data_IF_125068750427
#
_entry.id   IF_125068750427
#
_cell.length_a   1.000
_cell.length_b   1.000
_cell.length_c   1.000
_cell.angle_alpha   90.00
_cell.angle_beta   90.00
_cell.angle_gamma   90.00
#
_symmetry.space_group_name_H-M   'P 1'
#
loop_
_entity.id
_entity.type
_entity.pdbx_description
1 polymer ?
#
# COMPACT_ATOMS: atom_id res chain seq x y z
N UNK A 1 6.85 -25.65 9.86
CA UNK A 1 5.98 -24.87 9.03
C UNK A 1 6.17 -23.29 9.35
N UNK A 2 6.87 -22.77 8.58
CA UNK A 2 7.10 -21.30 8.66
C UNK A 2 5.37 -20.20 9.61
N UNK A 3 6.10 -19.21 10.57
CA UNK A 3 5.44 -19.05 11.13
C UNK A 3 4.39 -17.75 9.87
N UNK A 4 5.57 -16.96 8.95
CA UNK A 4 5.33 -16.23 8.16
C UNK A 4 6.09 -16.55 7.05
N UNK A 5 5.06 -16.40 5.98
CA UNK A 5 5.56 -15.92 4.56
C UNK A 5 5.22 -14.57 3.73
N UNK A 6 6.42 -14.33 3.69
CA UNK A 6 6.72 -12.51 3.33
C UNK A 6 6.33 -12.42 1.89
N UNK A 7 5.42 -12.30 1.55
CA UNK A 7 5.29 -11.58 -0.13
C UNK A 7 5.59 -10.45 -0.48
N UNK A 8 6.64 -10.31 -1.36
CA UNK A 8 6.78 -9.14 -1.71
C UNK A 8 7.00 -8.93 -3.81
N UNK A 9 5.84 -8.45 -4.22
CA UNK A 9 5.58 -8.03 -5.58
C UNK A 9 6.75 -6.74 -5.98
N UNK A 10 7.31 -7.45 -7.51
CA UNK A 10 8.05 -6.32 -7.60
C UNK A 10 7.67 -6.36 -9.25
N UNK A 11 8.24 -4.48 -9.94
CA UNK A 11 8.02 -4.55 -11.21
C UNK A 11 9.47 -3.41 -11.40
N UNK A 12 10.30 -4.33 -12.10
CA UNK A 12 11.53 -3.50 -12.57
C UNK A 12 12.18 -2.03 -11.63
N UNK A 13 12.05 -2.56 -10.65
CA UNK A 13 12.88 -1.86 -9.27
C UNK A 13 13.72 -3.17 -8.42
N UNK A 14 14.83 -4.06 -9.72
CA UNK A 14 15.88 -4.35 -8.77
C UNK A 14 16.97 -4.10 -7.89
N UNK A 15 17.18 -2.86 -7.81
CA UNK A 15 18.31 -2.85 -6.77
C UNK A 15 17.21 -2.04 -5.33
N UNK A 16 16.24 -1.72 -5.55
CA UNK A 16 15.61 -1.61 -4.10
C UNK A 16 15.01 -2.72 -3.39
N UNK A 17 14.48 -3.85 -4.54
CA UNK A 17 14.12 -5.12 -3.96
C UNK A 17 15.25 -6.36 -3.40
N UNK A 18 16.46 -5.58 -3.89
CA UNK A 18 17.89 -6.07 -2.99
C UNK A 18 17.98 -5.64 -1.46
N UNK A 19 18.15 -4.53 -1.16
CA UNK A 19 17.69 -3.76 -0.38
C UNK A 19 16.75 -4.30 0.93
N UNK A 20 15.19 -3.94 0.10
CA UNK A 20 14.28 -5.07 1.03
C UNK A 20 15.10 -6.43 1.72
N UNK A 21 15.06 -7.27 0.89
CA UNK A 21 15.61 -8.87 0.49
C UNK A 21 16.97 -8.78 2.03
N UNK A 22 17.65 -8.18 1.84
CA UNK A 22 19.00 -7.90 2.74
C UNK A 22 18.36 -7.51 4.19
N UNK A 23 17.48 -6.71 4.10
CA UNK A 23 16.60 -6.34 5.32
C UNK A 23 15.83 -7.55 5.93
N UNK A 24 15.77 -8.41 5.18
CA UNK A 24 14.69 -9.40 5.48
C UNK A 24 15.86 -10.56 5.87
N UNK A 25 16.56 -10.40 5.57
CA UNK A 25 17.37 -12.01 6.11
C UNK A 25 18.57 -10.94 7.32
N UNK A 26 18.32 -9.74 7.40
CA UNK A 26 19.06 -9.07 9.07
C UNK A 26 17.98 -8.83 9.93
N UNK A 27 16.91 -9.62 9.75
CA UNK A 27 15.65 -9.92 10.92
C UNK A 27 16.03 -10.32 12.36
N UNK A 28 15.63 -9.18 13.61
CA UNK A 28 16.23 -10.01 14.75
C UNK A 28 14.64 -10.43 15.39
N UNK A 29 15.14 -11.09 16.63
CA UNK A 29 14.10 -12.09 17.24
C UNK A 29 13.00 -12.61 16.77
N UNK A 30 13.04 -12.50 15.15
CA UNK A 30 11.90 -13.14 14.39
C UNK A 30 11.54 -14.67 14.45
N UNK A 31 10.57 -14.96 14.17
CA UNK A 31 9.76 -16.35 14.31
C UNK A 31 10.44 -16.87 13.03
N UNK A 32 10.40 -18.40 12.47
CA UNK A 32 10.73 -19.00 11.64
C UNK A 32 9.58 -18.91 10.04
N UNK A 33 10.74 -17.71 9.21
CA UNK A 33 9.78 -17.13 8.17
C UNK A 33 10.50 -17.90 6.40
N UNK A 34 9.36 -17.23 5.74
CA UNK A 34 10.52 -17.62 4.28
C UNK A 34 9.70 -16.07 3.38
N UNK A 35 11.12 -16.17 2.65
CA UNK A 35 10.21 -14.77 1.67
C UNK A 35 10.07 -15.47 0.43
N UNK A 36 8.71 -14.65 -0.10
CA UNK A 36 8.34 -14.78 -1.81
C UNK A 36 8.52 -13.88 -2.68
N UNK A 37 9.10 -14.19 -3.64
CA UNK A 37 8.89 -12.89 -4.43
C UNK A 37 8.66 -13.19 -5.52
N UNK A 38 7.43 -12.62 -6.20
CA UNK A 38 7.47 -12.40 -7.65
C UNK A 38 7.14 -11.09 -8.49
N UNK A 39 8.41 -11.44 -8.99
CA UNK A 39 7.99 -10.65 -10.56
C UNK A 39 7.39 -10.63 -11.54
N UNK A 40 6.68 -9.61 -11.51
CA UNK A 40 5.39 -8.97 -12.16
C UNK A 40 5.18 -9.02 -13.75
N UNK A 41 6.40 -9.36 -14.34
CA UNK A 41 7.20 -9.12 -15.89
C UNK A 41 8.08 -8.03 -15.82
N UNK A 42 8.85 -7.85 -14.87
CA UNK A 42 10.05 -6.92 -15.10
C UNK A 42 10.71 -7.10 -16.47
N UNK A 43 11.31 -5.92 -16.82
CA UNK A 43 12.01 -5.73 -18.11
C UNK A 43 13.79 -5.21 -17.37
N UNK A 44 13.79 -5.05 -16.33
CA UNK A 44 15.26 -4.78 -16.06
C UNK A 44 15.96 -6.14 -15.44
N UNK A 45 17.04 -6.23 -15.04
CA UNK A 45 18.11 -7.73 -14.66
C UNK A 45 16.91 -8.19 -13.68
N UNK A 46 16.24 -7.89 -12.99
CA UNK A 46 15.39 -9.09 -11.94
C UNK A 46 15.33 -10.18 -12.19
N UNK A 47 15.36 -10.88 -13.06
CA UNK A 47 14.31 -12.18 -13.53
C UNK A 47 15.83 -12.78 -13.16
N UNK A 48 17.13 -12.05 -14.07
CA UNK A 48 18.34 -12.99 -13.84
C UNK A 48 19.48 -13.06 -13.08
N UNK A 49 19.14 -11.91 -11.59
CA UNK A 49 19.47 -11.63 -10.67
C UNK A 49 18.59 -12.48 -9.72
N UNK A 50 17.80 -12.88 -9.53
CA UNK A 50 16.89 -13.31 -8.61
C UNK A 50 16.88 -14.65 -8.91
N UNK A 51 16.69 -15.34 -9.74
CA UNK A 51 17.11 -16.53 -10.51
C UNK A 51 18.18 -17.29 -9.87
N UNK A 52 19.35 -16.41 -9.37
CA UNK A 52 20.74 -16.87 -9.12
C UNK A 52 20.71 -17.16 -7.48
N UNK A 53 19.52 -16.17 -6.82
CA UNK A 53 19.55 -15.82 -5.23
C UNK A 53 18.73 -17.39 -4.36
N UNK A 54 19.72 -17.54 -4.16
CA UNK A 54 19.32 -18.83 -2.80
C UNK A 54 18.71 -18.39 -1.68
N UNK A 55 17.45 -19.48 -0.90
CA UNK A 55 16.90 -19.34 0.64
C UNK A 55 15.52 -18.28 0.10
N UNK A 56 15.40 -17.51 -1.50
CA UNK A 56 14.42 -17.43 -1.70
C UNK A 56 12.96 -18.00 -3.03
N UNK A 57 11.58 -18.17 -2.92
CA UNK A 57 11.03 -18.72 -3.46
C UNK A 57 10.94 -17.42 -4.61
N UNK A 58 11.34 -17.33 -5.54
CA UNK A 58 11.14 -16.79 -7.00
C UNK A 58 10.03 -17.37 -7.90
N UNK A 59 9.28 -16.58 -8.70
CA UNK A 59 8.39 -16.51 -9.77
C UNK A 59 8.14 -15.34 -10.83
N UNK A 60 8.36 -15.56 -11.87
CA UNK A 60 8.08 -15.12 -13.06
C UNK A 60 6.91 -14.82 -13.44
N UNK A 61 5.87 -13.89 -13.47
CA UNK A 61 4.55 -13.92 -14.61
C UNK A 61 4.58 -12.69 -15.52
N UNK A 62 3.92 -12.83 -16.28
CA UNK A 62 3.08 -11.51 -17.10
C UNK A 62 2.50 -10.51 -16.62
N UNK A 63 3.06 -9.42 -16.32
CA UNK A 63 2.20 -8.35 -15.98
C UNK A 63 0.70 -8.13 -15.84
N UNK A 64 0.33 -8.65 -14.77
CA UNK A 64 -0.65 -8.85 -14.32
C UNK A 64 -1.37 -7.68 -12.92
N UNK A 65 -0.33 -6.65 -12.89
CA UNK A 65 -0.89 -5.87 -11.89
C UNK A 65 -0.51 -6.33 -10.04
N UNK A 66 -0.52 -6.09 -8.90
CA UNK A 66 -0.13 -6.21 -7.74
C UNK A 66 -1.13 -7.03 -6.97
N UNK A 67 -2.59 -7.04 -7.56
CA UNK A 67 -3.23 -8.18 -6.33
C UNK A 67 -3.19 -9.55 -7.28
N UNK A 68 -2.72 -9.73 -8.44
CA UNK A 68 -2.59 -10.85 -9.26
C UNK A 68 -1.05 -10.90 -8.61
N UNK A 69 -0.16 -10.27 -8.81
CA UNK A 69 1.13 -10.83 -7.81
C UNK A 69 1.48 -10.98 -6.87
N UNK A 70 0.22 -10.83 -5.40
CA UNK A 70 -0.02 -11.03 -4.22
C UNK A 70 -1.26 -12.22 -4.15
N UNK A 71 -1.61 -12.74 -4.93
CA UNK A 71 -2.35 -14.17 -5.15
C UNK A 71 -1.72 -15.09 -5.64
N UNK A 72 -0.53 -14.60 -6.36
CA UNK A 72 0.21 -15.91 -6.74
C UNK A 72 1.43 -15.96 -5.59
N UNK A 73 1.72 -14.24 -4.68
CA UNK A 73 2.41 -15.08 -3.64
C UNK A 73 1.86 -15.93 -2.45
N UNK A 74 0.52 -15.69 -2.30
CA UNK A 74 -0.22 -15.91 -1.54
C UNK A 74 -0.25 -18.02 -1.92
N UNK A 75 -0.97 -18.19 -2.88
CA UNK A 75 -0.69 -19.85 -3.70
C UNK A 75 0.78 -20.09 -3.14
N UNK A 76 1.70 -19.56 -3.00
CA UNK A 76 2.88 -20.31 -3.17
C UNK A 76 3.39 -20.50 -1.37
N UNK A 77 2.64 -19.45 -0.63
CA UNK A 77 2.91 -19.10 0.50
C UNK A 77 2.37 -20.55 1.75
N UNK A 78 3.58 -21.05 2.64
CA UNK A 78 3.39 -22.00 3.69
C UNK A 78 2.93 -21.41 5.19
N UNK A 79 3.80 -20.32 5.27
CA UNK A 79 3.59 -19.43 6.72
C UNK A 79 2.04 -19.79 6.97
N UNK A 80 1.89 -19.75 8.54
CA UNK A 80 0.79 -19.52 8.95
C UNK A 80 -0.07 -18.04 8.71
N UNK A 81 0.89 -16.87 9.08
CA UNK A 81 0.48 -15.72 7.95
C UNK A 81 0.92 -15.33 6.70
N UNK A 82 0.63 -14.67 6.29
CA UNK A 82 0.99 -13.68 5.47
C UNK A 82 1.33 -12.23 5.45
N UNK A 83 2.97 -12.03 5.08
CA UNK A 83 3.03 -10.35 5.42
C UNK A 83 3.32 -10.33 3.96
N UNK A 84 2.36 -8.83 3.48
CA UNK A 84 2.61 -8.26 2.77
C UNK A 84 3.51 -6.94 2.52
N UNK A 85 4.83 -6.69 1.94
CA UNK A 85 5.14 -5.90 1.88
C UNK A 85 5.45 -5.54 0.59
N UNK A 86 6.20 -3.84 0.21
CA UNK A 86 6.23 -3.10 -1.31
C UNK A 86 7.61 -3.86 -1.38
N UNK A 87 8.18 -4.09 -2.89
CA UNK A 87 9.48 -3.93 -3.32
C UNK A 87 10.66 -2.68 -2.71
N UNK A 88 9.74 -1.66 -2.09
CA UNK A 88 10.63 -0.19 -1.77
C UNK A 88 10.40 -0.08 -0.67
N UNK A 89 9.45 -0.94 0.54
CA UNK A 89 9.46 -0.93 1.62
C UNK A 89 10.72 -1.63 2.76
N UNK A 90 11.92 -1.06 3.25
CA UNK A 90 12.72 -1.70 3.61
C UNK A 90 12.05 -2.05 4.85
N UNK A 91 12.25 -3.23 5.55
CA UNK A 91 11.50 -3.72 7.32
C UNK A 91 13.09 -3.05 8.42
N UNK A 92 12.75 -3.02 9.30
CA UNK A 92 13.31 -2.20 9.95
C UNK A 92 14.02 -3.80 11.19
N UNK A 93 14.95 -4.20 11.58
CA UNK A 93 15.69 -5.28 12.29
C UNK A 93 14.49 -5.72 12.93
N UNK A 94 13.25 -5.51 13.39
CA UNK A 94 12.33 -5.85 14.60
C UNK A 94 11.19 -6.11 14.09
N UNK A 95 11.02 -5.61 12.55
CA UNK A 95 9.57 -6.02 12.09
C UNK A 95 8.98 -7.06 11.71
N UNK A 96 9.09 -8.48 11.72
CA UNK A 96 8.88 -9.08 11.78
C UNK A 96 8.61 -9.76 13.44
N UNK A 97 9.05 -9.89 13.98
CA UNK A 97 8.84 -10.22 15.89
C UNK A 97 7.86 -9.06 16.10
N UNK A 98 7.24 -7.89 15.82
CA UNK A 98 6.61 -7.25 16.05
C UNK A 98 5.36 -7.66 15.55
N UNK A 99 5.75 -7.84 14.32
CA UNK A 99 4.22 -8.69 13.53
C UNK A 99 3.63 -9.96 14.51
N UNK A 100 4.94 -10.90 14.74
CA UNK A 100 4.32 -12.01 15.37
C UNK A 100 3.96 -11.65 17.03
N UNK A 101 4.59 -10.69 17.81
CA UNK A 101 4.05 -10.12 18.87
C UNK A 101 2.45 -9.98 18.67
N UNK A 102 1.95 -9.25 18.10
CA UNK A 102 0.26 -9.57 17.78
C UNK A 102 -0.54 -10.39 17.88
N UNK A 103 0.24 -10.84 16.77
CA UNK A 103 -0.37 -12.29 16.50
C UNK A 103 -0.38 -13.20 17.50
N UNK A 104 -0.05 -13.43 18.23
CA UNK A 104 0.75 -14.25 19.51
C UNK A 104 -0.14 -13.61 20.82
N UNK A 105 -0.07 -12.37 20.61
CA UNK A 105 -1.17 -11.90 21.88
C UNK A 105 -2.54 -11.99 21.96
N UNK A 106 -3.05 -12.01 20.36
CA UNK A 106 -4.52 -12.55 19.99
C UNK A 106 -4.56 -14.36 19.78
N UNK A 107 -3.96 -14.87 20.44
CA UNK A 107 -3.78 -16.29 20.69
C UNK A 107 -3.50 -16.29 19.02
N UNK A 108 -3.28 -15.97 18.26
CA UNK A 108 -3.24 -15.98 16.78
C UNK A 108 -4.78 -16.64 15.76
N UNK A 109 -5.72 -15.20 16.26
CA UNK A 109 -7.01 -15.39 15.99
C UNK A 109 -6.86 -14.88 14.06
N UNK A 110 -7.43 -15.91 13.60
CA UNK A 110 -7.32 -15.60 11.89
C UNK A 110 -7.96 -14.26 11.53
N UNK A 111 -9.08 -14.02 12.18
CA UNK A 111 -10.12 -12.72 11.76
C UNK A 111 -8.71 -11.35 12.46
N UNK A 112 -7.73 -11.51 13.17
CA UNK A 112 -7.02 -10.20 13.75
C UNK A 112 -5.84 -10.35 12.48
N UNK A 113 -6.34 -9.21 11.38
CA UNK A 113 -4.42 -8.49 10.79
C UNK A 113 -3.48 -7.97 11.28
N UNK A 114 -2.36 -7.69 11.22
CA UNK A 114 -1.70 -6.75 11.99
C UNK A 114 -1.27 -5.05 11.15
N UNK A 115 -1.41 -4.01 10.77
CA UNK A 115 -0.85 -2.95 9.98
C UNK A 115 0.46 -2.80 11.12
N UNK A 116 1.14 -3.02 10.26
CA UNK A 116 3.02 -1.84 11.04
C UNK A 116 2.46 -0.44 10.55
N UNK A 117 4.10 0.14 11.00
CA UNK A 117 4.05 1.98 10.42
C UNK A 117 5.02 1.56 9.06
N UNK A 118 4.63 2.90 8.37
CA UNK A 118 5.46 2.67 6.99
C UNK A 118 5.74 4.11 6.63
N UNK A 119 6.68 4.57 6.91
CA UNK A 119 7.29 5.84 7.30
C UNK A 119 8.33 6.09 6.31
N UNK A 120 9.05 7.49 6.02
CA UNK A 120 10.00 8.10 4.99
C UNK A 120 11.75 7.59 6.01
N UNK A 121 12.76 6.99 4.58
CA UNK A 121 13.92 7.01 5.37
C UNK A 121 14.29 7.74 6.26
N UNK A 122 15.56 7.91 7.72
CA UNK A 122 16.08 8.73 8.01
C UNK A 122 16.94 9.09 7.34
N UNK A 123 17.52 10.62 7.58
CA UNK A 123 18.74 11.14 7.07
C UNK A 123 17.99 11.35 5.45
N UNK A 124 17.08 11.23 5.17
CA UNK A 124 16.35 11.76 3.60
C UNK A 124 15.92 13.00 3.73
N UNK A 125 15.69 13.69 2.08
CA UNK A 125 15.07 14.71 2.41
C UNK A 125 13.38 14.45 2.38
N UNK A 126 12.57 14.67 3.55
CA UNK A 126 11.79 14.65 3.89
C UNK A 126 10.99 16.38 3.05
N UNK A 127 9.87 16.10 2.53
CA UNK A 127 9.32 17.65 2.04
C UNK A 127 8.00 17.61 2.90
N UNK A 128 7.49 18.26 2.84
CA UNK A 128 6.38 19.15 4.28
C UNK A 128 4.89 18.41 3.47
N UNK A 129 5.22 17.90 1.95
CA UNK A 129 4.02 17.27 0.71
C UNK A 129 4.31 15.75 1.50
N UNK A 130 5.50 15.31 1.80
CA UNK A 130 5.58 13.69 1.64
C UNK A 130 4.75 13.81 3.31
N UNK A 131 5.27 15.00 3.95
CA UNK A 131 4.96 14.15 5.48
C UNK A 131 3.40 14.43 5.54
N UNK A 132 2.61 15.05 4.53
CA UNK A 132 0.94 15.73 4.35
C UNK A 132 0.84 13.87 4.12
N UNK A 133 1.04 13.41 2.97
CA UNK A 133 0.41 12.34 2.41
C UNK A 133 0.47 11.12 3.43
N UNK A 134 1.70 11.00 4.01
CA UNK A 134 1.80 9.81 4.94
C UNK A 134 0.79 10.07 6.20
N UNK A 135 0.51 11.08 6.24
CA UNK A 135 0.05 11.45 8.01
C UNK A 135 -1.25 11.17 7.95
N UNK A 136 -1.87 12.10 6.84
CA UNK A 136 -3.29 12.88 7.08
C UNK A 136 -3.92 11.98 5.69
N UNK A 137 -3.52 10.77 5.30
CA UNK A 137 -4.77 9.64 4.67
C UNK A 137 -4.50 10.15 3.17
N UNK A 138 -3.95 10.59 2.27
CA UNK A 138 -3.70 10.70 0.65
C UNK A 138 -3.33 9.35 0.20
N UNK A 139 -2.20 8.37 0.98
CA UNK A 139 -1.63 7.81 0.84
C UNK A 139 -1.39 6.57 2.19
N UNK A 140 -1.46 7.12 3.04
CA UNK A 140 -1.18 6.58 4.64
C UNK A 140 -2.08 7.50 5.46
N UNK A 141 -2.66 7.05 6.50
CA UNK A 141 -3.38 8.00 7.64
C UNK A 141 -2.81 7.68 9.06
N UNK A 142 -1.21 8.00 9.17
CA UNK A 142 -0.61 6.85 10.91
C UNK A 142 -1.04 8.15 11.36
N UNK A 143 -1.03 9.67 11.93
CA UNK A 143 -1.93 10.02 12.18
C UNK A 143 -3.24 10.14 12.81
N UNK A 144 -4.19 9.53 12.49
CA UNK A 144 -5.46 9.57 12.46
C UNK A 144 -5.53 8.42 13.08
N UNK A 145 -4.72 7.13 13.71
CA UNK A 145 -4.55 6.14 14.12
C UNK A 145 -3.69 6.37 15.40
N UNK A 146 -3.91 5.51 16.18
CA UNK A 146 -3.25 5.12 17.80
C UNK A 146 -2.61 3.56 17.57
N UNK A 147 -1.30 3.67 18.00
CA UNK A 147 -0.58 2.35 18.62
C UNK A 147 -1.39 1.43 19.29
N UNK A 148 -1.72 0.28 18.98
CA UNK A 148 -2.52 -0.83 19.95
C UNK A 148 -4.00 -0.78 19.35
N UNK A 149 -4.40 -0.03 19.13
CA UNK A 149 -5.71 0.70 18.35
C UNK A 149 -6.49 -0.59 17.43
N UNK A 150 -7.78 -1.31 17.15
CA UNK A 150 -8.54 -1.61 16.28
C UNK A 150 -9.16 -0.74 15.51
N UNK A 151 -8.50 -0.57 14.19
CA UNK A 151 -8.52 0.62 13.42
C UNK A 151 -9.81 -0.11 12.02
N UNK A 152 -10.39 0.95 11.32
CA UNK A 152 -11.14 0.59 9.87
C UNK A 152 -10.52 0.02 9.00
N UNK A 153 -11.06 -0.69 8.15
CA UNK A 153 -10.68 -1.48 6.72
C UNK A 153 -10.23 -0.56 6.16
N UNK A 154 -10.52 0.81 5.62
CA UNK A 154 -9.86 1.40 4.84
C UNK A 154 -8.26 1.67 4.96
N UNK A 155 -7.53 1.39 6.36
CA UNK A 155 -6.10 1.56 6.79
C UNK A 155 -5.29 -0.18 6.81
N UNK A 156 -6.24 -0.44 5.41
CA UNK A 156 -5.35 -2.10 5.01
C UNK A 156 -4.52 -1.73 4.11
N UNK A 157 -3.19 -1.64 4.34
CA UNK A 157 -2.01 -1.44 3.58
C UNK A 157 -1.20 -2.40 3.28
N UNK A 158 -1.23 -2.76 2.18
CA UNK A 158 -0.39 -3.93 1.81
C UNK A 158 1.22 -3.51 1.22
N UNK A 159 1.20 -2.22 1.73
CA UNK A 159 2.65 -1.91 1.66
C UNK A 159 3.47 -2.64 3.31
N UNK A 160 2.76 -2.98 4.80
CA UNK A 160 2.95 -3.61 5.64
C UNK A 160 2.16 -4.48 6.49
N UNK A 161 1.69 -5.49 6.14
CA UNK A 161 0.44 -5.81 6.84
C UNK A 161 0.31 -7.31 6.83
N UNK A 162 0.36 -7.74 7.85
CA UNK A 162 0.16 -9.33 8.09
C UNK A 162 -1.37 -9.96 8.71
N UNK A 163 -1.69 -11.03 7.96
CA UNK A 163 -3.18 -11.15 7.78
C UNK A 163 -2.68 -12.63 7.68
N UNK A 164 -3.78 -14.12 8.36
CA UNK A 164 -4.11 -15.12 7.81
C UNK A 164 -3.86 -15.05 6.59
N UNK A 165 -2.96 -16.76 6.24
CA UNK A 165 -2.84 -17.02 5.06
C UNK A 165 -4.63 -17.97 4.44
N UNK A 166 -5.13 -18.59 5.16
CA UNK A 166 -5.76 -19.44 4.89
C UNK A 166 -7.60 -18.37 3.93
N UNK A 167 -7.59 -17.38 5.23
CA UNK A 167 -8.49 -16.24 4.90
C UNK A 167 -8.01 -15.11 3.33
N UNK A 168 -6.66 -15.32 2.92
CA UNK A 168 -6.35 -15.07 1.41
C UNK A 168 -6.71 -15.78 0.50
N UNK A 169 -6.65 -17.07 0.99
CA UNK A 169 -6.62 -18.43 -0.09
C UNK A 169 -7.98 -18.26 -0.32
N UNK A 170 -9.15 -18.00 0.63
CA UNK A 170 -10.92 -17.94 0.30
C UNK A 170 -10.93 -16.89 -0.36
N UNK A 171 -10.59 -15.72 0.17
CA UNK A 171 -10.92 -14.58 -0.71
C UNK A 171 -9.98 -13.97 -0.78
N UNK A 172 -9.50 -14.03 -2.34
CA UNK A 172 -8.13 -13.27 -3.27
C UNK A 172 -8.56 -11.99 -3.31
N UNK A 173 -7.25 -11.38 -3.61
CA UNK A 173 -7.56 -10.04 -4.23
C UNK A 173 -8.05 -9.76 -5.64
N UNK A 174 -9.14 -9.05 -6.03
CA UNK A 174 -9.59 -9.15 -6.64
C UNK A 174 -8.89 -8.41 -8.36
N UNK A 175 -8.53 -9.30 -8.89
CA UNK A 175 -7.64 -8.96 -10.60
C UNK A 175 -7.85 -7.73 -11.35
N UNK A 176 -9.21 -7.63 -11.26
CA UNK A 176 -9.40 -6.21 -12.15
C UNK A 176 -8.97 -4.86 -11.99
N UNK A 177 -8.42 -4.52 -10.64
CA UNK A 177 -7.77 -3.68 -10.58
C UNK A 177 -6.24 -3.67 -11.17
N UNK A 178 -5.96 -2.47 -12.40
CA UNK A 178 -4.78 -2.52 -13.01
C UNK A 178 -3.81 -2.29 -12.31
N UNK A 179 -3.76 -1.24 -11.20
CA UNK A 179 -2.88 -0.74 -10.76
C UNK A 179 -2.75 -0.95 -9.43
N UNK A 180 -1.87 -0.55 -8.42
CA UNK A 180 -2.41 -0.34 -7.06
C UNK A 180 -2.79 1.22 -6.20
N UNK A 181 -4.04 0.40 -6.35
CA UNK A 181 -4.84 1.77 -6.47
C UNK A 181 -6.24 0.81 -5.99
N UNK A 182 -6.39 0.89 -4.63
CA UNK A 182 -7.76 -0.06 -4.03
C UNK A 182 -8.37 -1.16 -3.98
N UNK A 183 -7.06 -1.72 -4.58
CA UNK A 183 -7.47 -3.53 -4.77
C UNK A 183 -7.17 -4.15 -3.14
N UNK A 184 -6.50 -3.20 -2.54
CA UNK A 184 -6.49 -3.69 -0.83
C UNK A 184 -7.53 -3.72 -0.51
N UNK A 185 -7.71 -2.01 -0.34
CA UNK A 185 -8.95 -1.40 0.47
C UNK A 185 -10.63 -2.33 0.03
N UNK A 186 -10.54 -2.45 -0.96
CA UNK A 186 -11.76 -3.49 -1.93
C UNK A 186 -11.80 -5.19 -0.70
N UNK A 187 -10.38 -5.46 -1.17
CA UNK A 187 -10.32 -7.16 -0.14
C UNK A 187 -10.27 -7.13 1.03
N UNK A 188 -9.88 -5.72 2.17
CA UNK A 188 -10.56 -4.91 3.37
C UNK A 188 -11.91 -5.00 3.66
N UNK A 189 -12.77 -4.63 2.83
CA UNK A 189 -14.03 -3.88 2.82
C UNK A 189 -15.11 -5.56 2.77
N UNK A 190 -14.75 -6.38 1.91
CA UNK A 190 -14.90 -7.65 1.62
C UNK A 190 -14.58 -8.86 3.20
N UNK A 191 -13.37 -8.75 3.47
CA UNK A 191 -12.78 -9.44 4.83
C UNK A 191 -13.72 -8.59 6.19
N UNK A 192 -13.80 -7.30 6.00
CA UNK A 192 -14.66 -6.45 7.19
C UNK A 192 -15.63 -7.19 7.51
N UNK A 193 -16.86 -7.43 6.54
CA UNK A 193 -18.31 -8.27 6.59
C UNK A 193 -17.93 -9.57 7.22
N UNK A 194 -16.79 -10.44 7.04
CA UNK A 194 -16.45 -11.61 7.96
C UNK A 194 -16.09 -11.18 9.39
N UNK A 195 -15.74 -10.08 9.52
CA UNK A 195 -15.51 -9.68 10.86
C UNK A 195 -14.11 -9.57 10.92
N UNK A 196 -12.82 -9.35 9.85
CA UNK A 196 -11.77 -9.03 10.38
C UNK A 196 -11.80 -7.50 10.84
N UNK A 197 -10.79 -8.02 12.14
CA UNK A 197 -10.09 -6.81 12.70
C UNK A 197 -8.54 -6.73 12.25
N UNK A 198 -8.23 -5.37 12.26
CA UNK A 198 -6.76 -4.35 11.84
C UNK A 198 -6.42 -4.22 12.82
N UNK A 199 -5.37 -4.56 13.69
CA UNK A 199 -4.46 -3.74 14.94
C UNK A 199 -3.67 -3.11 14.00
N UNK A 200 -3.41 -1.78 14.73
CA UNK A 200 -1.86 -1.16 14.31
C UNK A 200 -1.22 -1.10 15.49
N UNK A 201 0.06 -1.66 15.09
CA UNK A 201 1.51 -1.84 15.64
C UNK A 201 2.27 -0.86 15.17
N UNK A 202 2.86 0.21 15.91
CA UNK A 202 3.57 1.48 15.18
C UNK A 202 4.84 0.95 15.29
N UNK A 203 5.27 0.19 16.23
CA UNK A 203 6.64 -0.84 15.95
C UNK A 203 6.91 -1.93 15.13
N UNK A 204 6.04 -2.21 14.25
CA UNK A 204 6.59 -3.06 12.97
C UNK A 204 6.80 -1.98 11.88
N UNK A 205 7.84 -1.34 11.94
CA UNK A 205 8.36 -0.50 10.94
C UNK A 205 8.91 -0.90 9.68
N UNK A 206 8.73 -0.21 8.63
CA UNK A 206 8.74 -0.60 7.28
C UNK A 206 9.41 1.05 6.89
N UNK A 207 10.69 1.33 6.03
CA UNK A 207 10.75 2.77 5.68
C UNK A 207 10.74 2.35 3.74
N UNK A 208 9.91 3.47 3.30
CA UNK A 208 9.38 3.57 2.22
C UNK A 208 10.62 4.36 1.30
N UNK A 209 11.41 3.96 0.67
CA UNK A 209 12.06 4.37 -0.15
C UNK A 209 11.59 4.92 -1.51
N UNK A 210 10.75 5.82 -1.79
CA UNK A 210 10.10 5.65 -3.08
C UNK A 210 9.75 7.53 -2.74
N UNK A 211 10.47 8.53 -2.76
CA UNK A 211 10.51 10.07 -3.14
C UNK A 211 9.53 10.24 -3.64
N UNK A 212 7.98 11.66 -2.92
CA UNK A 212 7.04 11.73 -3.88
C UNK A 212 6.83 12.99 -3.78
N UNK A 213 7.22 13.45 -5.11
CA UNK A 213 6.45 14.95 -5.79
C UNK A 213 5.34 15.35 -5.75
N UNK A 214 4.53 16.45 -5.59
CA UNK A 214 3.64 16.72 -6.22
C UNK A 214 2.76 16.10 -7.34
N UNK A 215 4.01 16.05 -8.45
CA UNK A 215 3.22 16.45 -9.58
C UNK A 215 3.69 14.47 -10.07
N UNK A 216 4.23 13.82 -9.85
CA UNK A 216 4.20 12.24 -9.54
C UNK A 216 3.02 11.81 -8.63
N UNK A 217 3.00 12.25 -7.67
CA UNK A 217 1.34 11.87 -6.70
C UNK A 217 0.50 12.53 -7.12
N UNK A 218 0.30 13.65 -7.96
CA UNK A 218 -0.95 14.24 -9.07
C UNK A 218 -1.34 13.42 -9.60
N UNK A 219 -0.59 12.45 -10.88
CA UNK A 219 -0.92 11.42 -11.68
C UNK A 219 -0.96 10.18 -11.00
N UNK A 220 -0.48 9.97 -9.36
CA UNK A 220 -0.72 8.94 -9.34
C UNK A 220 -2.71 9.10 -8.63
N UNK A 221 -3.03 10.35 -8.02
CA UNK A 221 -4.22 10.28 -7.73
C UNK A 221 -5.42 10.34 -8.43
N UNK A 222 -4.89 10.46 -10.00
CA UNK A 222 -6.12 10.72 -11.55
C UNK A 222 -6.06 9.00 -11.36
N UNK A 223 -5.21 7.88 -11.54
CA UNK A 223 -5.12 6.91 -11.44
C UNK A 223 -6.06 5.86 -10.08
N UNK A 224 -5.91 6.57 -9.09
CA UNK A 224 -6.57 5.96 -8.14
C UNK A 224 -7.96 6.48 -8.17
N UNK A 225 -8.32 7.61 -8.83
CA UNK A 225 -9.73 7.99 -9.49
C UNK A 225 -10.05 7.12 -10.27
N UNK A 226 -9.80 6.84 -11.45
CA UNK A 226 -10.01 5.72 -11.96
C UNK A 226 -10.37 4.64 -11.72
N UNK A 227 -9.44 3.69 -10.79
CA UNK A 227 -9.44 2.97 -9.56
C UNK A 227 -10.61 2.96 -8.84
N UNK A 228 -11.14 3.65 -8.94
CA UNK A 228 -12.54 4.11 -7.54
C UNK A 228 -13.93 4.18 -8.32
N UNK A 229 -13.80 3.66 -9.72
CA UNK A 229 -14.89 4.12 -10.21
C UNK A 229 -14.95 2.72 -10.52
N UNK A 230 -13.90 1.26 -10.77
CA UNK A 230 -13.94 0.16 -10.47
C UNK A 230 -14.21 -0.55 -9.52
N UNK A 231 -14.31 0.22 -8.27
CA UNK A 231 -14.29 -0.16 -6.91
C UNK A 231 -16.25 0.24 -6.82
N UNK A 232 -16.47 1.27 -7.29
CA UNK A 232 -17.95 1.59 -7.28
C UNK A 232 -18.88 0.79 -8.36
N UNK A 233 -18.39 0.51 -9.50
CA UNK A 233 -18.95 -0.79 -10.18
C UNK A 233 -19.52 -2.12 -9.34
N UNK A 234 -18.53 -2.58 -8.32
CA UNK A 234 -18.40 -3.81 -7.82
C UNK A 234 -19.25 -2.80 -6.32
N UNK A 235 -19.39 -2.38 -5.33
CA UNK A 235 -19.97 -1.57 -4.46
C UNK A 235 -20.30 -0.34 -4.57
N UNK A 236 -21.66 -0.54 -5.42
CA UNK A 236 -22.04 0.76 -5.30
C UNK A 236 -22.58 1.79 -3.75
N UNK A 237 -23.08 1.22 -3.14
CA UNK A 237 -22.76 1.43 -1.90
C UNK A 237 -21.83 2.34 -0.92
N UNK A 238 -20.91 2.04 -1.26
CA UNK A 238 -19.80 2.95 -1.12
C UNK A 238 -19.78 4.29 -2.15
N UNK A 239 -20.34 4.62 -2.63
CA UNK A 239 -20.66 5.51 -3.38
C UNK A 239 -20.01 7.12 -2.98
N UNK A 240 -20.48 7.56 -1.79
CA UNK A 240 -20.60 8.53 -0.59
C UNK A 240 -18.77 8.45 -0.09
N UNK A 241 -18.55 7.57 0.42
CA UNK A 241 -16.81 7.26 0.90
C UNK A 241 -15.93 7.52 -0.56
N UNK A 242 -15.98 7.37 -2.10
CA UNK A 242 -15.42 7.33 -3.02
C UNK A 242 -15.81 8.32 -3.89
N UNK A 243 -16.49 9.12 -3.37
CA UNK A 243 -16.85 10.72 -3.89
C UNK A 243 -17.65 10.19 -4.53
N UNK A 244 -18.07 9.72 -5.63
CA UNK A 244 -19.21 9.72 -6.55
C UNK A 244 -20.37 10.56 -6.64
N UNK A 245 -21.18 10.82 -5.01
CA UNK A 245 -21.70 12.39 -4.66
C UNK A 245 -21.22 13.27 -4.88
N UNK A 246 -19.89 13.69 -4.47
CA UNK A 246 -19.16 14.95 -4.61
C UNK A 246 -19.26 14.91 -6.24
N UNK A 247 -19.26 14.28 -7.12
CA UNK A 247 -19.15 14.82 -9.36
C UNK A 247 -20.46 14.95 -9.14
N UNK A 248 -21.42 14.68 -8.39
CA UNK A 248 -22.63 15.45 -9.45
C UNK A 248 -23.42 16.89 -8.66
N UNK A 249 -22.99 17.02 -7.30
CA UNK A 249 -22.50 18.73 -7.10
C UNK A 249 -21.64 19.91 -7.53
N UNK A 250 -20.02 19.03 -7.36
CA UNK A 250 -19.05 19.40 -7.58
C UNK A 250 -18.42 19.95 -9.08
N UNK A 251 -18.16 21.47 -9.40
CA UNK A 251 -17.75 21.19 -10.59
C UNK A 251 -16.00 21.34 -10.41
N UNK A 252 -15.60 20.64 -11.56
CA UNK A 252 -14.42 20.42 -11.21
C UNK A 252 -13.94 21.62 -11.72
N UNK A 253 -12.24 22.05 -11.22
CA UNK A 253 -11.68 23.09 -11.51
C UNK A 253 -11.51 22.84 -13.25
N UNK A 254 -11.43 24.31 -13.66
CA UNK A 254 -10.71 24.45 -15.06
C UNK A 254 -8.91 24.11 -15.13
N UNK A 255 -8.66 24.30 -16.18
CA UNK A 255 -7.04 24.39 -16.26
C UNK A 255 -6.31 25.44 -16.06
N UNK A 256 -7.32 26.81 -15.65
CA UNK A 256 -6.07 27.66 -15.28
C UNK A 256 -6.22 27.76 -13.72
N UNK A 257 -7.65 26.96 -12.82
CA UNK A 257 -7.61 26.98 -11.76
C UNK A 257 -6.89 26.21 -11.16
N UNK A 258 -6.64 24.98 -12.09
CA UNK A 258 -5.78 23.84 -11.33
C UNK A 258 -4.40 24.47 -11.71
N UNK A 259 -3.54 25.17 -12.47
CA UNK A 259 -2.73 25.78 -12.77
C UNK A 259 -2.09 26.54 -11.40
N UNK A 260 -3.27 27.37 -10.92
CA UNK A 260 -2.86 28.05 -9.99
C UNK A 260 -3.19 26.97 -8.63
N UNK A 261 -3.34 26.20 -8.21
CA UNK A 261 -3.86 24.98 -7.16
C UNK A 261 -2.13 24.42 -7.54
N UNK A 262 -1.67 23.79 -8.67
CA UNK A 262 -0.65 23.16 -8.50
C UNK A 262 0.90 24.07 -8.38
N UNK A 263 0.18 25.17 -8.64
CA UNK A 263 1.12 26.63 -8.53
C UNK A 263 1.78 26.86 -6.82
N UNK A 264 0.39 26.49 -5.90
CA UNK A 264 0.43 27.24 -4.54
C UNK A 264 1.20 25.52 -4.03
N UNK A 265 0.89 24.56 -4.25
CA UNK A 265 1.20 23.27 -3.77
C UNK A 265 2.98 22.92 -4.15
N UNK A 266 3.22 23.40 -5.45
CA UNK A 266 4.91 23.31 -5.59
C UNK A 266 5.34 24.25 -4.08
N UNK A 267 4.86 25.53 -4.23
CA UNK A 267 5.39 26.48 -2.91
C UNK A 267 5.41 25.85 -1.67
N UNK A 268 4.16 25.28 -1.16
CA UNK A 268 4.77 24.41 -0.14
C UNK A 268 5.46 22.86 -0.04
N UNK A 269 5.60 22.29 -0.76
CA UNK A 269 6.19 21.66 -1.24
C UNK A 269 8.42 22.11 -0.99
N UNK A 270 8.68 23.19 -1.50
CA UNK A 270 9.57 23.63 -1.67
C UNK A 270 10.02 24.66 -0.67
N UNK A 271 9.15 25.11 0.03
CA UNK A 271 9.46 25.87 1.21
C UNK A 271 8.39 25.25 2.10
N UNK A 272 9.33 24.81 3.19
CA UNK A 272 7.93 24.13 4.57
C UNK A 272 7.16 25.04 4.90
N UNK A 273 7.49 26.29 5.28
CA UNK A 273 6.56 28.06 5.94
C UNK A 273 6.08 27.85 5.15
N UNK A 274 5.76 28.03 4.18
CA UNK A 274 4.80 28.41 2.62
C UNK A 274 3.43 26.94 2.72
N UNK A 275 3.93 25.56 3.78
CA UNK A 275 2.95 24.85 3.33
C UNK A 275 2.00 24.58 3.56
N UNK A 276 0.72 24.25 3.14
CA UNK A 276 -0.81 24.56 3.35
C UNK A 276 -1.15 22.97 3.12
N UNK A 277 -1.49 22.10 4.08
CA UNK A 277 -2.46 21.09 3.68
C UNK A 277 -3.57 21.04 3.28
N UNK A 278 -4.54 22.13 3.27
CA UNK A 278 -5.80 22.18 2.35
C UNK A 278 -5.39 22.08 0.88
N UNK A 279 -4.00 23.09 0.92
CA UNK A 279 -3.96 23.28 -0.50
C UNK A 279 -2.94 21.92 -1.15
N UNK A 280 -2.79 21.18 -0.39
CA UNK A 280 -2.25 19.72 -0.76
C UNK A 280 -3.71 19.00 -1.56
N UNK A 281 -4.63 18.62 0.06
CA UNK A 281 -5.44 18.09 -0.50
C UNK A 281 -6.64 18.69 -1.09
N UNK A 282 -6.85 19.72 -2.03
CA UNK A 282 -7.44 20.83 -2.60
C UNK A 282 -7.04 19.89 -4.05
N UNK A 283 -5.86 20.38 -4.54
CA UNK A 283 -5.06 19.47 -5.67
C UNK A 283 -5.18 18.20 -5.83
N UNK A 284 -5.06 16.98 -4.58
CA UNK A 284 -4.89 15.55 -4.95
C UNK A 284 -6.30 15.29 -5.28
N UNK A 285 -7.27 15.48 -4.50
CA UNK A 285 -8.59 15.22 -4.07
C UNK A 285 -9.40 16.35 -6.00
N UNK A 286 -8.77 17.18 -6.33
CA UNK A 286 -9.17 17.58 -7.96
C UNK A 286 -8.44 16.70 -9.21
N UNK A 287 -7.55 15.84 -9.00
CA UNK A 287 -6.73 14.84 -9.96
C UNK A 287 -7.49 13.45 -9.74
N UNK A 288 -7.31 12.99 -8.53
CA UNK A 288 -8.82 12.28 -7.92
C UNK A 288 -9.96 12.38 -8.24
N UNK A 289 -11.14 13.45 -8.47
CA UNK A 289 -12.07 13.43 -9.13
C UNK A 289 -12.40 13.46 -10.79
N UNK A 290 -11.36 13.86 -11.07
CA UNK A 290 -11.38 13.31 -12.77
C UNK A 290 -10.74 12.50 -12.62
N UNK A 291 -9.81 11.93 -12.42
CA UNK A 291 -9.89 10.72 -13.03
C UNK A 291 -10.87 9.75 -12.61
N UNK A 292 -11.70 9.66 -11.42
CA UNK A 292 -13.21 8.71 -10.83
C UNK A 292 -13.86 9.40 -12.20
N UNK A 293 -14.49 10.68 -12.45
CA UNK A 293 -15.61 10.99 -13.55
C UNK A 293 -15.40 10.57 -14.76
N UNK A 294 -13.59 10.38 -15.31
CA UNK A 294 -13.08 9.46 -16.73
C UNK A 294 -13.62 8.23 -16.72
N UNK A 295 -13.32 7.11 -15.35
CA UNK A 295 -13.27 5.63 -15.06
C UNK A 295 -15.30 5.55 -15.08
N UNK A 296 -15.68 6.13 -14.69
CA UNK A 296 -16.99 6.28 -14.57
C UNK A 296 -17.54 6.60 -15.96
N UNK A 297 -17.48 7.31 -16.76
CA UNK A 297 -17.67 7.14 -18.13
C UNK A 297 -17.49 6.04 -19.11
N UNK A 298 -15.95 5.20 -18.65
CA UNK A 298 -15.55 3.99 -19.71
C UNK A 298 -16.66 2.56 -19.47
#
# INVERSE_FOLDING_TARGET
>A
MPYFSVVVPTYNRLDMLLRVLDALEAQQDAPEFEVIVINDGSKDDTERVMSQRKGIAFRTQPNGGPGRARNHGVSLAKGKFVIFIGDDTVPEPRFLAEHARIHRESNDDPLLACLGYTGWPQGGRVTAFMDYINDYGLQFGYKLIRDGEIIPYNFFYTSNISIDRQLLTDHPFDTTFPSAAWEDIELAYRLDHLGLKIRYNAKAVTRHHHPMTIDSFAKRQYTVGKSGAIFYSKHPELGHFLGVHELETRKLADEKQLARMRRRARMGERFRFLANNHAFETLMREHYLRGLRDGLAE
#
